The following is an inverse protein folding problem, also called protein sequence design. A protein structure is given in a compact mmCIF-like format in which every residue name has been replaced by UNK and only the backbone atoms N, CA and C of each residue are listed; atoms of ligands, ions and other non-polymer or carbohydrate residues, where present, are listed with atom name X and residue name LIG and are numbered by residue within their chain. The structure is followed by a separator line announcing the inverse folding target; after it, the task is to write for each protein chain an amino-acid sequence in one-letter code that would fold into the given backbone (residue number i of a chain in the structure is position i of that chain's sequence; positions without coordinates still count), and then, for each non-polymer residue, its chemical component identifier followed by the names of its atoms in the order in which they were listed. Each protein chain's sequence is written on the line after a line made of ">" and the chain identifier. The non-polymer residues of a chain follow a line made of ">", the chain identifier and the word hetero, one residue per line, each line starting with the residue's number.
data_IF_631998771084
#
_entry.id   IF_631998771084
#
_cell.length_a   1.000
_cell.length_b   1.000
_cell.length_c   1.000
_cell.angle_alpha   90.00
_cell.angle_beta   90.00
_cell.angle_gamma   90.00
#
_symmetry.space_group_name_H-M   'P 1'
#
loop_
_entity.id
_entity.type
_entity.pdbx_description
1 polymer ?
#
# COMPACT_ATOMS: atom_id res chain seq x y z
N UNK A 1 39.90 16.27 -37.01
CA UNK A 1 39.67 16.63 -35.15
C UNK A 1 38.63 15.47 -35.58
N UNK A 2 39.19 14.12 -35.13
CA UNK A 2 37.96 12.71 -35.35
C UNK A 2 37.22 13.14 -33.35
N UNK A 3 36.57 13.65 -33.07
CA UNK A 3 35.56 13.56 -31.99
C UNK A 3 35.27 11.60 -31.12
N UNK A 4 36.15 11.12 -30.63
CA UNK A 4 35.56 10.20 -30.19
C UNK A 4 34.42 10.54 -29.53
N UNK A 5 33.28 9.45 -29.69
CA UNK A 5 31.84 9.20 -29.23
C UNK A 5 32.35 8.67 -28.06
N UNK A 6 31.93 9.42 -26.35
CA UNK A 6 31.89 8.48 -25.62
C UNK A 6 31.23 7.32 -25.07
N UNK A 7 31.74 5.84 -24.86
CA UNK A 7 30.46 4.81 -24.67
C UNK A 7 29.48 5.12 -23.94
N UNK A 8 28.41 5.44 -24.25
CA UNK A 8 26.96 5.54 -23.60
C UNK A 8 27.31 4.18 -22.59
N UNK A 9 27.31 4.58 -20.98
CA UNK A 9 26.88 3.75 -19.80
C UNK A 9 25.46 3.48 -20.57
N UNK A 10 25.24 1.62 -20.29
CA UNK A 10 24.57 1.05 -19.75
C UNK A 10 23.46 1.59 -19.47
N UNK A 11 22.27 2.16 -19.37
CA UNK A 11 21.34 1.98 -18.86
C UNK A 11 20.77 0.98 -17.68
N UNK A 12 20.75 1.20 -16.32
CA UNK A 12 20.59 -0.38 -15.75
C UNK A 12 19.04 -0.91 -15.68
N UNK A 13 18.87 -2.17 -16.03
CA UNK A 13 17.75 -2.58 -16.34
C UNK A 13 16.73 -2.52 -15.07
N UNK A 14 15.61 -2.46 -14.78
CA UNK A 14 14.23 -1.79 -14.16
C UNK A 14 14.71 -2.58 -12.31
N UNK A 15 15.23 -3.53 -12.65
CA UNK A 15 15.47 -4.17 -11.11
C UNK A 15 16.80 -4.39 -11.14
N UNK A 16 17.71 -3.65 -11.42
CA UNK A 16 19.55 -4.32 -11.47
C UNK A 16 20.14 -3.75 -10.05
N UNK A 17 19.47 -2.88 -8.99
CA UNK A 17 19.86 -2.65 -7.55
C UNK A 17 18.63 -4.05 -7.11
N UNK A 18 18.13 -4.78 -7.56
CA UNK A 18 17.39 -5.90 -6.41
C UNK A 18 18.54 -7.02 -6.78
N UNK A 19 18.52 -7.66 -7.95
CA UNK A 19 19.57 -8.19 -8.87
C UNK A 19 20.65 -8.09 -7.91
N UNK A 20 21.15 -6.74 -8.04
CA UNK A 20 22.74 -6.67 -7.21
C UNK A 20 22.62 -6.84 -5.38
N UNK A 21 21.95 -6.79 -4.68
CA UNK A 21 21.12 -7.63 -3.59
C UNK A 21 21.36 -8.66 -3.09
N UNK A 22 20.39 -9.34 -4.32
CA UNK A 22 20.40 -10.73 -4.36
C UNK A 22 22.20 -11.60 -5.07
N UNK A 23 22.78 -11.11 -5.02
CA UNK A 23 24.07 -11.34 -5.93
C UNK A 23 24.80 -11.03 -4.61
N UNK A 24 24.89 -10.24 -3.97
CA UNK A 24 25.13 -9.94 -2.31
C UNK A 24 25.41 -10.52 -1.39
N UNK A 25 24.41 -11.24 -1.53
CA UNK A 25 23.42 -11.97 -0.21
C UNK A 25 24.56 -13.36 -0.43
N UNK A 26 24.98 -13.61 -1.48
CA UNK A 26 26.30 -14.87 -1.08
C UNK A 26 25.37 -16.44 -1.19
N UNK A 27 25.74 -17.28 -2.71
CA UNK A 27 25.26 -18.03 -2.74
C UNK A 27 23.33 -18.35 -3.36
N UNK A 28 23.50 -18.95 -4.52
CA UNK A 28 22.27 -19.25 -4.40
C UNK A 28 21.43 -19.65 -3.15
N UNK A 29 20.68 -18.95 -2.91
CA UNK A 29 19.69 -19.04 -1.75
C UNK A 29 18.73 -20.19 -2.06
N UNK A 30 18.04 -20.68 -1.32
CA UNK A 30 16.71 -21.63 -1.72
C UNK A 30 16.27 -20.93 -1.09
N UNK A 31 14.44 -21.02 -1.43
CA UNK A 31 13.49 -20.67 -0.61
C UNK A 31 13.54 -21.34 0.64
N UNK A 32 13.93 -22.47 1.10
CA UNK A 32 14.58 -23.34 2.42
C UNK A 32 15.53 -22.62 3.39
N UNK A 33 16.53 -21.91 2.37
CA UNK A 33 17.25 -20.92 2.84
C UNK A 33 17.09 -20.46 3.53
N UNK A 34 16.21 -19.18 2.67
CA UNK A 34 15.21 -18.01 3.14
C UNK A 34 14.66 -18.34 4.54
N UNK A 35 14.11 -19.34 4.76
CA UNK A 35 13.16 -19.41 6.13
C UNK A 35 14.08 -19.60 7.33
N UNK A 36 15.19 -20.72 6.77
CA UNK A 36 16.07 -20.93 7.85
C UNK A 36 16.65 -19.44 8.32
N UNK A 37 17.68 -18.42 7.24
CA UNK A 37 17.73 -17.42 7.32
C UNK A 37 17.46 -16.17 8.48
N UNK A 38 15.47 -16.31 8.50
CA UNK A 38 14.88 -15.59 8.99
C UNK A 38 14.49 -16.44 10.39
N UNK A 39 14.37 -17.43 10.48
CA UNK A 39 14.16 -17.97 11.98
C UNK A 39 15.41 -18.23 12.93
N UNK A 40 16.64 -18.38 12.44
CA UNK A 40 17.85 -18.77 12.92
C UNK A 40 19.15 -17.61 13.08
N UNK A 41 18.79 -16.63 12.56
CA UNK A 41 19.73 -15.52 11.93
C UNK A 41 19.24 -14.23 13.38
N UNK A 42 20.56 -13.44 13.66
CA UNK A 42 20.31 -12.67 14.79
C UNK A 42 19.43 -12.13 14.15
N UNK A 43 18.35 -11.39 14.86
CA UNK A 43 17.55 -10.42 14.31
C UNK A 43 17.81 -9.06 13.67
N UNK A 44 18.56 -9.04 14.61
CA UNK A 44 19.46 -7.44 13.59
C UNK A 44 19.90 -7.61 12.34
N UNK A 45 20.72 -8.69 11.36
CA UNK A 45 21.19 -9.54 10.38
C UNK A 45 19.49 -9.59 9.55
N UNK A 46 18.93 -10.54 10.18
CA UNK A 46 17.43 -10.47 9.65
C UNK A 46 17.15 -9.10 9.16
N UNK A 47 16.68 -8.22 10.12
CA UNK A 47 16.32 -6.64 10.14
C UNK A 47 17.29 -5.76 8.67
N UNK A 48 18.30 -5.98 8.63
CA UNK A 48 19.15 -5.44 8.00
C UNK A 48 19.12 -5.61 6.46
N UNK A 49 18.95 -7.28 6.34
CA UNK A 49 18.51 -7.86 5.07
C UNK A 49 17.08 -7.04 4.57
N UNK A 50 16.35 -6.88 4.99
CA UNK A 50 14.93 -6.59 4.56
C UNK A 50 15.32 -4.91 4.51
N UNK A 51 15.98 -4.49 5.28
CA UNK A 51 16.22 -2.64 5.03
C UNK A 51 16.84 -2.74 3.41
N UNK A 52 17.70 -3.48 3.34
CA UNK A 52 18.73 -3.45 2.50
C UNK A 52 17.81 -3.51 1.14
N UNK A 53 16.61 -4.96 1.29
CA UNK A 53 16.00 -4.81 -0.30
C UNK A 53 15.05 -3.98 -0.12
N UNK A 54 14.89 -3.54 1.08
CA UNK A 54 13.56 -2.51 0.59
C UNK A 54 13.99 -0.62 0.07
N UNK A 55 15.44 -0.81 0.72
CA UNK A 55 16.13 -0.16 -0.26
C UNK A 55 16.53 0.17 -1.50
N UNK A 56 16.80 -1.16 -1.87
CA UNK A 56 16.89 -1.60 -3.55
C UNK A 56 15.70 -1.45 -4.36
N UNK A 57 14.46 -1.67 -3.88
CA UNK A 57 13.26 -1.10 -4.11
C UNK A 57 12.85 0.27 -4.82
N UNK A 58 13.67 0.98 -3.43
CA UNK A 58 13.15 2.50 -3.95
C UNK A 58 13.90 3.14 -4.55
N UNK A 59 15.20 2.07 -5.11
CA UNK A 59 16.18 3.17 -5.88
C UNK A 59 15.56 2.89 -7.15
N UNK A 60 14.68 1.66 -8.11
CA UNK A 60 14.10 1.53 -9.16
C UNK A 60 12.58 2.44 -9.51
N UNK A 61 13.08 2.96 -10.93
CA UNK A 61 12.47 4.30 -11.60
C UNK A 61 10.99 3.41 -11.35
N UNK A 62 10.56 2.84 -11.44
CA UNK A 62 9.22 1.78 -11.15
C UNK A 62 8.52 2.50 -10.22
N UNK A 63 8.92 2.26 -8.84
CA UNK A 63 8.37 2.62 -7.48
C UNK A 63 8.02 3.73 -7.89
N UNK A 64 8.73 5.09 -8.49
CA UNK A 64 7.86 6.38 -8.31
C UNK A 64 6.77 6.50 -9.22
N UNK A 65 6.94 5.83 -10.26
CA UNK A 65 5.91 5.66 -11.48
C UNK A 65 4.36 5.05 -10.70
N UNK A 66 4.75 3.59 -10.30
CA UNK A 66 3.36 2.67 -9.66
C UNK A 66 2.53 3.74 -8.76
N UNK A 67 1.74 4.20 -9.00
CA UNK A 67 0.41 3.93 -7.90
C UNK A 67 0.57 3.57 -6.58
N UNK A 68 0.41 3.40 -5.45
CA UNK A 68 0.05 3.04 -4.32
C UNK A 68 -1.84 1.97 -4.37
N UNK A 69 -1.73 0.99 -3.96
CA UNK A 69 -3.19 0.71 -4.19
C UNK A 69 -3.88 0.90 -2.79
N UNK A 70 -3.30 1.44 -1.40
CA UNK A 70 -3.90 1.62 -0.38
C UNK A 70 -3.80 3.14 -0.13
N UNK A 71 -3.09 3.84 -0.82
CA UNK A 71 -2.90 5.31 -0.24
C UNK A 71 -3.36 6.06 -1.78
N UNK A 72 -3.27 7.49 -1.22
CA UNK A 72 -3.29 8.26 -2.35
C UNK A 72 -1.60 8.76 -2.20
N UNK A 73 -1.04 7.88 -2.91
CA UNK A 73 1.05 8.15 -3.02
C UNK A 73 1.10 7.33 -4.18
N UNK A 74 2.53 7.21 -4.50
CA UNK A 74 3.53 6.53 -5.29
C UNK A 74 3.81 5.33 -4.41
N UNK A 75 4.04 3.95 -4.84
CA UNK A 75 4.73 3.06 -4.57
C UNK A 75 5.73 3.23 -3.69
N UNK A 76 6.53 3.95 -3.91
CA UNK A 76 7.56 5.01 -3.10
C UNK A 76 7.73 5.44 -2.12
N UNK A 77 6.60 6.35 -2.04
CA UNK A 77 5.81 6.21 -0.47
C UNK A 77 5.68 5.65 -0.20
N UNK A 78 5.15 4.21 -0.15
CA UNK A 78 4.52 3.27 0.82
C UNK A 78 5.96 2.33 1.23
N UNK A 79 6.94 2.19 0.04
CA UNK A 79 8.13 1.71 0.55
C UNK A 79 8.97 2.20 1.64
N UNK A 80 8.71 3.69 1.86
CA UNK A 80 9.64 4.25 2.59
C UNK A 80 8.72 4.46 4.18
N UNK A 81 7.99 4.21 3.79
CA UNK A 81 6.91 3.87 5.47
C UNK A 81 7.37 2.64 5.92
N UNK A 82 7.26 1.80 5.23
CA UNK A 82 7.41 0.17 5.42
C UNK A 82 9.04 0.39 6.03
N UNK A 83 9.79 0.86 4.94
CA UNK A 83 11.48 1.26 5.70
C UNK A 83 11.54 1.87 7.00
N UNK A 84 10.78 2.90 7.40
CA UNK A 84 11.22 3.46 8.66
C UNK A 84 10.13 2.62 9.68
N UNK A 85 8.73 1.78 9.43
CA UNK A 85 8.55 0.59 10.43
C UNK A 85 9.05 -0.89 10.87
N UNK A 86 9.94 -0.53 9.56
CA UNK A 86 10.75 -1.91 9.73
C UNK A 86 12.19 -1.57 10.42
N UNK A 87 12.40 -0.56 10.95
CA UNK A 87 13.72 0.44 10.95
C UNK A 87 13.18 0.44 12.73
N UNK A 88 12.56 1.00 13.31
CA UNK A 88 11.75 1.26 14.38
C UNK A 88 11.30 -0.10 14.90
N UNK A 89 11.45 -0.99 14.09
CA UNK A 89 11.01 -2.06 15.26
C UNK A 89 9.30 -2.19 14.92
N UNK A 90 8.23 -1.34 13.99
CA UNK A 90 7.01 -1.88 14.54
C UNK A 90 6.60 -2.65 13.20
N UNK A 91 7.16 -4.02 12.74
CA UNK A 91 7.07 -4.33 11.55
C UNK A 91 7.56 -5.68 12.15
N UNK A 92 6.43 -6.85 12.02
CA UNK A 92 7.09 -7.65 11.78
C UNK A 92 7.68 -8.50 10.52
N UNK A 93 9.22 -8.79 10.81
CA UNK A 93 10.04 -8.78 9.36
C UNK A 93 9.54 -10.22 8.33
N UNK A 94 9.22 -11.09 9.54
CA UNK A 94 9.06 -12.31 8.87
C UNK A 94 7.89 -12.13 7.70
N UNK A 95 7.20 -11.14 7.53
CA UNK A 95 6.03 -10.11 6.39
C UNK A 95 6.58 -10.65 5.61
N UNK A 96 8.27 -10.07 5.14
CA UNK A 96 8.99 -10.18 4.23
C UNK A 96 9.29 -11.20 3.21
N UNK A 97 9.34 -12.75 3.85
CA UNK A 97 9.43 -13.64 3.52
C UNK A 97 8.90 -14.03 2.67
N UNK A 98 7.66 -13.81 2.04
CA UNK A 98 7.18 -14.27 0.28
C UNK A 98 7.80 -13.35 -0.39
N UNK A 99 8.49 -12.35 0.15
CA UNK A 99 8.84 -11.29 -1.41
C UNK A 99 10.15 -12.26 -1.26
N UNK A 100 11.29 -12.13 -0.24
CA UNK A 100 12.67 -12.47 -0.64
C UNK A 100 12.34 -13.81 -1.15
N UNK A 101 11.56 -14.80 -0.87
CA UNK A 101 11.32 -16.39 -1.59
C UNK A 101 11.24 -16.00 -3.11
N UNK A 102 10.21 -14.75 -3.38
CA UNK A 102 10.20 -15.08 -4.68
C UNK A 102 11.55 -14.64 -5.65
N UNK A 103 11.79 -13.17 -5.14
CA UNK A 103 13.35 -12.91 -5.45
C UNK A 103 14.10 -14.00 -5.99
N UNK A 104 14.19 -15.21 -4.72
CA UNK A 104 14.95 -16.36 -4.68
C UNK A 104 14.85 -17.08 -5.87
N UNK A 105 13.53 -17.52 -6.03
CA UNK A 105 13.34 -18.23 -7.16
C UNK A 105 13.14 -17.96 -8.50
N UNK A 106 13.62 -16.63 -8.46
CA UNK A 106 13.79 -15.69 -9.68
C UNK A 106 15.53 -15.64 -10.15
N UNK A 107 15.70 -17.03 -10.07
CA UNK A 107 17.60 -16.60 -9.89
C UNK A 107 18.10 -15.81 -11.32
N UNK A 108 18.83 -14.78 -10.90
CA UNK A 108 19.88 -14.33 -12.24
C UNK A 108 20.30 -15.31 -13.07
N UNK A 109 20.07 -15.48 -14.42
CA UNK A 109 20.41 -16.36 -15.60
C UNK A 109 19.24 -17.04 -15.77
N UNK A 110 18.61 -17.59 -15.42
CA UNK A 110 17.66 -18.23 -15.66
C UNK A 110 16.56 -17.31 -16.68
N UNK A 111 15.77 -18.21 -17.68
CA UNK A 111 14.70 -16.83 -18.60
C UNK A 111 13.40 -16.89 -17.52
N UNK A 112 13.16 -17.06 -16.73
CA UNK A 112 11.82 -16.79 -15.86
C UNK A 112 12.36 -15.60 -14.87
N UNK A 113 12.91 -14.88 -15.21
CA UNK A 113 12.76 -13.37 -14.16
C UNK A 113 11.92 -12.91 -14.45
N UNK A 114 10.59 -12.94 -14.19
CA UNK A 114 9.62 -12.05 -14.63
C UNK A 114 9.33 -10.40 -13.37
N UNK A 115 9.85 -9.29 -13.87
CA UNK A 115 9.93 -8.38 -13.31
C UNK A 115 8.25 -8.09 -12.60
N UNK A 116 7.06 -8.52 -13.01
CA UNK A 116 5.86 -8.53 -12.75
C UNK A 116 5.40 -9.07 -11.48
N UNK A 117 5.71 -10.37 -11.25
CA UNK A 117 6.00 -11.41 -10.14
C UNK A 117 6.65 -10.91 -9.10
N UNK A 118 7.99 -10.05 -9.26
CA UNK A 118 8.62 -9.07 -8.05
C UNK A 118 7.60 -7.84 -7.38
N UNK A 119 7.22 -7.07 -8.65
CA UNK A 119 6.31 -6.36 -8.31
C UNK A 119 4.74 -6.80 -7.66
N UNK A 120 4.35 -7.73 -8.23
CA UNK A 120 3.24 -8.29 -7.34
C UNK A 120 2.98 -8.88 -5.86
N UNK A 121 4.26 -9.09 -5.73
CA UNK A 121 5.10 -9.49 -4.13
C UNK A 121 5.06 -8.39 -3.23
N UNK A 122 5.98 -7.33 -4.08
CA UNK A 122 5.88 -6.03 -3.41
C UNK A 122 4.61 -5.41 -2.98
N UNK A 123 3.45 -5.20 -3.81
CA UNK A 123 2.09 -5.01 -3.59
C UNK A 123 1.42 -5.60 -2.43
N UNK A 124 1.71 -6.84 -2.51
CA UNK A 124 1.29 -7.90 -1.55
C UNK A 124 1.68 -7.86 -0.19
N UNK A 125 2.80 -7.86 0.20
CA UNK A 125 3.98 -7.14 1.27
C UNK A 125 3.37 -6.32 1.69
N UNK A 126 3.17 -4.69 1.02
CA UNK A 126 2.61 -3.33 1.17
C UNK A 126 0.93 -3.60 1.66
N UNK A 127 0.25 -4.34 1.36
CA UNK A 127 -0.96 -4.87 1.65
C UNK A 127 -1.35 -5.38 2.86
N UNK A 128 -0.50 -6.02 3.40
CA UNK A 128 -0.43 -7.00 4.26
C UNK A 128 0.58 -6.15 5.29
N UNK A 129 1.33 -5.52 5.35
CA UNK A 129 1.50 -4.31 6.11
C UNK A 129 1.15 -3.27 6.56
N UNK A 130 0.02 -2.77 5.91
CA UNK A 130 -1.19 -1.86 6.12
C UNK A 130 -2.03 -2.43 7.01
N UNK A 131 -2.22 -1.49 8.66
CA UNK A 131 -3.33 -1.74 8.87
C UNK A 131 -4.83 -1.66 8.31
N UNK A 132 -5.72 -3.23 8.21
CA UNK A 132 -7.33 -3.40 7.68
C UNK A 132 -7.83 -1.92 8.24
N UNK A 133 -7.71 -1.51 9.11
CA UNK A 133 -8.41 -0.22 9.59
C UNK A 133 -8.71 0.89 8.41
N UNK A 134 -10.08 0.34 7.73
CA UNK A 134 -10.57 1.37 6.62
C UNK A 134 -9.95 2.94 6.54
N UNK A 135 -9.49 3.57 5.70
CA UNK A 135 -9.40 5.08 5.66
C UNK A 135 -10.48 5.92 5.70
N UNK A 136 -10.52 6.93 6.75
CA UNK A 136 -11.44 7.90 6.87
C UNK A 136 -11.75 8.74 5.86
N UNK A 137 -13.19 8.38 5.41
CA UNK A 137 -13.96 9.12 4.48
C UNK A 137 -13.18 10.92 4.34
N UNK A 138 -12.95 11.48 5.08
CA UNK A 138 -12.48 12.65 5.34
C UNK A 138 -11.42 12.88 6.10
N UNK A 139 -10.35 13.59 5.73
CA UNK A 139 -8.84 14.34 6.19
C UNK A 139 -8.76 16.17 6.01
N UNK A 140 -10.25 16.53 6.58
CA UNK A 140 -9.81 18.06 6.94
C UNK A 140 -10.85 18.60 7.57
N UNK A 141 -11.12 18.80 8.68
CA UNK A 141 -11.97 20.05 9.28
C UNK A 141 -11.01 20.31 10.16
N UNK A 142 -10.00 21.49 10.27
CA UNK A 142 -9.37 21.96 11.43
C UNK A 142 -9.92 22.91 11.65
N UNK A 143 -11.01 22.91 12.78
CA UNK A 143 -11.67 24.07 13.33
C UNK A 143 -11.03 24.47 14.75
N UNK A 144 -11.14 25.92 14.70
CA UNK A 144 -10.09 26.42 15.89
C UNK A 144 -11.09 26.51 17.55
N UNK A 145 -12.32 25.83 17.62
CA UNK A 145 -13.38 25.48 18.56
C UNK A 145 -13.61 24.30 18.34
N UNK A 146 -13.80 23.89 19.91
CA UNK A 146 -14.31 22.64 20.45
C UNK A 146 -15.67 22.64 19.61
N UNK A 147 -15.91 21.69 18.30
CA UNK A 147 -17.74 21.85 18.00
C UNK A 147 -18.20 20.30 19.09
N UNK A 148 -19.91 20.87 19.54
CA UNK A 148 -20.38 20.33 19.78
C UNK A 148 -21.63 19.46 18.75
N UNK A 149 -20.47 18.32 18.18
CA UNK A 149 -21.33 17.23 17.44
C UNK A 149 -22.64 16.94 17.35
N UNK A 150 -23.77 17.79 17.28
CA UNK A 150 -24.82 17.51 17.28
C UNK A 150 -25.89 18.40 16.17
N UNK A 151 -26.22 17.96 15.27
CA UNK A 151 -26.94 18.70 14.00
C UNK A 151 -28.35 18.64 14.77
N UNK A 152 -28.65 17.74 15.97
CA UNK A 152 -30.04 17.87 16.14
C UNK A 152 -31.14 19.11 16.24
N UNK A 153 -30.19 20.14 16.69
CA UNK A 153 -30.54 21.27 17.09
C UNK A 153 -31.23 22.30 16.01
N UNK A 154 -30.83 21.55 14.78
CA UNK A 154 -30.94 22.64 13.23
C UNK A 154 -32.71 22.35 12.61
N UNK A 155 -33.93 23.35 12.97
CA UNK A 155 -35.20 22.90 12.73
C UNK A 155 -35.18 24.50 12.10
N UNK A 156 -34.38 25.83 11.73
CA UNK A 156 -34.85 26.84 11.67
C UNK A 156 -34.84 27.00 9.92
N UNK A 157 -35.79 27.64 9.07
CA UNK A 157 -36.43 27.88 7.94
C UNK A 157 -35.10 28.68 7.04
N UNK A 158 -34.02 29.46 7.84
CA UNK A 158 -33.56 30.05 7.86
C UNK A 158 -31.90 29.59 6.74
N UNK A 159 -32.25 28.26 7.72
CA UNK A 159 -30.80 27.39 7.11
C UNK A 159 -30.78 27.36 5.67
N UNK A 160 -29.43 27.54 5.15
CA UNK A 160 -29.37 26.64 3.72
C UNK A 160 -28.53 25.78 3.48
N UNK A 161 -28.80 25.20 2.36
CA UNK A 161 -28.46 23.67 2.15
C UNK A 161 -26.76 23.66 2.06
N UNK A 162 -25.70 24.87 1.90
CA UNK A 162 -24.59 24.81 2.14
C UNK A 162 -24.44 24.53 3.73
N UNK A 163 -24.89 25.48 4.72
CA UNK A 163 -25.04 25.54 6.01
C UNK A 163 -24.95 24.13 6.86
N UNK A 164 -26.36 23.10 6.21
CA UNK A 164 -26.44 22.36 6.93
C UNK A 164 -25.49 21.17 6.08
N UNK A 165 -25.14 20.95 4.91
CA UNK A 165 -24.37 19.99 4.78
C UNK A 165 -23.14 20.29 5.15
N UNK A 166 -22.27 21.67 5.48
CA UNK A 166 -21.44 22.07 6.03
C UNK A 166 -21.11 21.32 7.53
N UNK A 167 -22.19 21.25 8.17
CA UNK A 167 -21.94 20.81 9.71
C UNK A 167 -22.08 19.38 9.63
N UNK A 168 -22.87 18.42 8.79
CA UNK A 168 -23.25 17.31 8.40
C UNK A 168 -21.60 16.86 8.33
N UNK A 169 -20.84 17.48 7.04
CA UNK A 169 -19.29 16.87 6.67
C UNK A 169 -18.48 17.15 7.96
N UNK A 170 -18.86 18.00 8.82
CA UNK A 170 -17.92 18.47 10.15
C UNK A 170 -18.33 17.16 11.04
N UNK A 171 -19.60 16.61 11.20
CA UNK A 171 -20.10 15.60 11.86
C UNK A 171 -19.58 14.41 12.07
N UNK A 172 -19.71 13.93 10.84
CA UNK A 172 -19.28 12.93 9.70
C UNK A 172 -17.72 12.93 9.53
N UNK A 173 -16.85 13.76 9.71
CA UNK A 173 -15.58 13.93 10.21
C UNK A 173 -15.14 12.94 11.09
N UNK A 174 -13.89 11.92 10.52
CA UNK A 174 -13.07 11.33 11.35
C UNK A 174 -13.89 10.40 11.71
N UNK A 175 -15.52 10.03 11.80
CA UNK A 175 -16.40 8.88 11.88
C UNK A 175 -16.96 8.08 10.93
N UNK A 176 -16.67 8.45 9.31
CA UNK A 176 -17.36 7.67 8.14
C UNK A 176 -15.94 7.04 7.64
N UNK A 177 -15.70 5.52 7.10
CA UNK A 177 -14.90 4.87 6.79
C UNK A 177 -15.24 4.68 5.54
N UNK A 178 -14.09 4.30 4.27
CA UNK A 178 -14.02 3.97 3.04
C UNK A 178 -13.84 3.06 2.92
N UNK A 179 -14.51 2.32 1.79
CA UNK A 179 -13.59 0.72 1.52
C UNK A 179 -13.63 -0.41 2.98
N UNK A 180 -14.53 -0.52 3.49
CA UNK A 180 -14.82 -1.17 4.84
C UNK A 180 -15.22 -2.27 3.81
N UNK A 181 -14.38 -3.33 3.87
CA UNK A 181 -14.52 -4.81 3.28
C UNK A 181 -15.21 -5.55 3.98
N UNK A 182 -16.19 -6.13 3.30
CA UNK A 182 -17.32 -7.16 3.53
C UNK A 182 -18.52 -5.88 4.14
N UNK A 183 -18.94 -5.17 3.98
CA UNK A 183 -19.90 -3.89 4.28
C UNK A 183 -20.60 -4.29 3.89
N UNK A 184 -20.81 -4.64 2.12
CA UNK A 184 -22.02 -4.81 1.51
C UNK A 184 -22.33 -6.35 1.53
N UNK A 185 -21.68 -7.13 1.74
CA UNK A 185 -22.12 -8.26 2.07
C UNK A 185 -22.61 -8.98 3.58
N UNK A 186 -22.05 -7.96 4.27
CA UNK A 186 -22.79 -7.76 5.98
C UNK A 186 -23.83 -7.44 5.63
N UNK A 187 -24.53 -6.39 5.46
CA UNK A 187 -25.43 -5.59 5.38
C UNK A 187 -26.34 -5.68 4.30
N UNK A 188 -26.27 -6.02 3.19
CA UNK A 188 -26.81 -5.45 1.95
C UNK A 188 -27.67 -6.97 1.25
N UNK A 189 -26.35 -7.80 1.36
CA UNK A 189 -26.44 -8.76 0.42
C UNK A 189 -27.29 -9.87 1.04
N UNK A 190 -27.95 -10.74 0.50
CA UNK A 190 -29.04 -11.55 0.71
C UNK A 190 -30.54 -11.42 1.82
N UNK A 191 -30.32 -9.80 1.39
CA UNK A 191 -31.30 -9.44 1.86
C UNK A 191 -32.76 -9.35 1.28
N UNK A 192 -34.11 -9.71 2.26
CA UNK A 192 -35.39 -10.13 1.20
C UNK A 192 -35.75 -8.31 0.75
N UNK A 193 -35.81 -7.14 1.84
CA UNK A 193 -35.65 -6.04 0.79
C UNK A 193 -35.06 -5.61 -0.51
N UNK A 194 -33.99 -6.43 -0.61
CA UNK A 194 -32.57 -5.62 -1.97
C UNK A 194 -33.48 -5.95 -2.82
N UNK A 195 -34.72 -6.48 -3.31
CA UNK A 195 -35.32 -6.10 -4.82
C UNK A 195 -35.65 -5.86 -4.89
N UNK A 196 -36.73 -5.20 -3.47
CA UNK A 196 -37.51 -4.03 -3.77
C UNK A 196 -37.53 -2.54 -3.97
N UNK A 197 -36.13 -2.53 -3.15
CA UNK A 197 -35.08 -1.37 -2.79
C UNK A 197 -34.42 -0.91 -4.74
N UNK A 198 -33.97 -2.33 -5.14
CA UNK A 198 -33.27 -2.22 -6.56
C UNK A 198 -34.47 -1.65 -7.85
N UNK A 199 -36.14 -2.16 -6.97
CA UNK A 199 -37.09 -1.45 -8.32
C UNK A 199 -37.49 -0.43 -8.07
N UNK A 200 -37.25 -0.24 -6.70
CA UNK A 200 -37.62 1.39 -6.66
C UNK A 200 -36.44 2.85 -7.29
N UNK A 201 -35.13 2.21 -7.05
CA UNK A 201 -34.23 2.68 -7.80
C UNK A 201 -34.27 3.21 -8.92
N UNK A 202 -34.49 1.51 -10.25
CA UNK A 202 -34.73 2.25 -11.40
C UNK A 202 -36.02 2.53 -11.77
N UNK A 203 -36.76 2.70 -10.79
CA UNK A 203 -38.19 3.54 -11.15
C UNK A 203 -37.70 5.11 -11.37
N UNK A 204 -37.06 5.58 -10.28
CA UNK A 204 -36.70 6.93 -10.00
C UNK A 204 -35.65 7.35 -10.68
N UNK A 205 -34.59 6.51 -11.48
CA UNK A 205 -34.04 7.26 -12.70
C UNK A 205 -35.04 7.53 -14.02
N UNK A 206 -36.01 7.10 -14.35
CA UNK A 206 -36.94 7.12 -15.08
C UNK A 206 -37.73 9.09 -15.13
#
# INVERSE_FOLDING_TARGET
>A
MNHRGSPAHPQPGPLDAVRKWYADLGVGMSSNGVRAVFSTAAAAVAKNLVLDLIQALLIVAAARIFRSRIADRTLSGDLAVLYSRVDSNHLDITLAIPLVEQIVRNEPGVPIWNDADVWHAVFELIARTYPITPPIASKKAFFNTPLRSTTASQRGIEQTHEEVDHRILEELTGRVFCDVRGFYERYFEGRSWMNNAKNIYEESKA
#
